data_IF_366566558036
#
_entry.id   IF_366566558036
#
_cell.length_a   1.000
_cell.length_b   1.000
_cell.length_c   1.000
_cell.angle_alpha   90.00
_cell.angle_beta   90.00
_cell.angle_gamma   90.00
#
_symmetry.space_group_name_H-M   'P 1'
#
loop_
_entity.id
_entity.type
_entity.pdbx_description
1 polymer ?
#
# COMPACT_ATOMS: atom_id res chain seq x y z
N UNK A 1 -35.00 -23.17 8.41
CA UNK A 1 -34.14 -23.56 9.72
C UNK A 1 -32.74 -23.95 9.01
N UNK A 2 -31.79 -22.93 9.42
CA UNK A 2 -30.41 -22.35 8.66
C UNK A 2 -29.47 -23.72 9.13
N UNK A 3 -29.15 -24.03 8.11
CA UNK A 3 -28.01 -25.34 8.27
C UNK A 3 -26.83 -24.63 8.23
N UNK A 4 -26.71 -24.67 9.40
CA UNK A 4 -24.67 -24.02 9.90
C UNK A 4 -24.27 -25.24 10.15
N UNK A 5 -23.81 -25.88 8.67
CA UNK A 5 -22.63 -26.72 9.10
C UNK A 5 -21.34 -26.46 9.74
N UNK A 6 -21.25 -27.68 10.50
CA UNK A 6 -20.20 -27.21 11.63
C UNK A 6 -18.99 -27.42 10.80
N UNK A 7 -18.20 -26.67 11.05
CA UNK A 7 -16.57 -26.54 10.68
C UNK A 7 -16.09 -27.48 11.19
N UNK A 8 -15.92 -28.39 10.98
CA UNK A 8 -15.30 -29.25 12.22
C UNK A 8 -13.35 -29.59 12.13
N UNK A 9 -12.52 -28.51 12.79
CA UNK A 9 -10.84 -28.26 12.11
C UNK A 9 -10.34 -29.51 13.31
N UNK A 10 -9.61 -30.07 12.65
CA UNK A 10 -8.22 -31.06 13.49
C UNK A 10 -8.06 -30.48 14.21
N UNK A 11 -7.54 -30.84 15.27
CA UNK A 11 -6.56 -30.40 16.62
C UNK A 11 -5.14 -29.83 15.51
N UNK A 12 -4.94 -30.60 14.81
CA UNK A 12 -3.36 -30.75 14.02
C UNK A 12 -3.57 -29.02 12.58
N UNK A 13 -4.71 -28.63 12.41
CA UNK A 13 -5.06 -27.51 11.81
C UNK A 13 -5.31 -26.33 12.59
N UNK A 14 -5.89 -26.72 13.55
CA UNK A 14 -5.48 -25.96 14.71
C UNK A 14 -3.88 -25.21 15.12
N UNK A 15 -3.38 -26.40 15.38
CA UNK A 15 -1.95 -26.09 16.19
C UNK A 15 -0.72 -25.11 14.71
N UNK A 16 -1.27 -25.64 13.30
CA UNK A 16 -0.75 -25.02 12.18
C UNK A 16 -1.29 -23.93 12.35
N UNK A 17 -2.54 -23.50 12.24
CA UNK A 17 -3.08 -21.96 11.80
C UNK A 17 -2.93 -20.92 12.91
N UNK A 18 -2.65 -21.46 14.28
CA UNK A 18 -2.42 -20.36 15.12
C UNK A 18 -1.21 -19.69 15.14
N UNK A 19 0.24 -20.49 14.83
CA UNK A 19 1.29 -20.08 14.56
C UNK A 19 1.81 -18.86 13.46
N UNK A 20 0.77 -19.67 12.75
CA UNK A 20 0.98 -19.25 11.47
C UNK A 20 -0.09 -17.43 11.20
N UNK A 21 -1.20 -17.63 11.94
CA UNK A 21 -1.85 -16.25 12.54
C UNK A 21 -0.66 -15.45 13.47
N UNK A 22 -0.56 -16.00 14.03
CA UNK A 22 0.50 -15.28 15.24
C UNK A 22 1.45 -14.57 14.15
N UNK A 23 2.23 -15.44 13.55
CA UNK A 23 3.27 -14.65 12.40
C UNK A 23 2.89 -13.98 11.39
N UNK A 24 1.63 -14.12 11.08
CA UNK A 24 1.19 -12.87 10.05
C UNK A 24 1.26 -11.59 10.88
N UNK A 25 -0.07 -11.66 12.18
CA UNK A 25 -0.12 -10.58 12.93
C UNK A 25 1.09 -10.00 13.28
N UNK A 26 2.34 -10.52 13.87
CA UNK A 26 3.67 -10.20 14.32
C UNK A 26 4.32 -9.55 13.32
N UNK A 27 4.09 -10.05 12.00
CA UNK A 27 4.36 -9.26 11.13
C UNK A 27 4.38 -7.92 10.51
N UNK A 28 2.30 -7.93 10.31
CA UNK A 28 2.15 -7.35 10.09
C UNK A 28 2.28 -6.04 11.21
N UNK A 29 2.37 -6.00 12.47
CA UNK A 29 2.66 -5.27 13.58
C UNK A 29 4.17 -4.39 13.10
N UNK A 30 4.88 -5.44 13.06
CA UNK A 30 6.57 -4.74 12.71
C UNK A 30 6.74 -4.34 11.19
N UNK A 31 5.78 -4.86 10.72
CA UNK A 31 5.61 -3.55 9.15
C UNK A 31 4.93 -2.29 9.07
N UNK A 32 3.74 -2.12 10.10
CA UNK A 32 3.20 -1.00 10.49
C UNK A 32 4.28 -0.24 11.54
N UNK A 33 4.80 -1.00 12.40
CA UNK A 33 6.07 0.02 13.11
C UNK A 33 7.04 0.52 12.14
N UNK A 34 7.35 -0.32 11.82
CA UNK A 34 8.59 -0.16 10.67
C UNK A 34 8.03 0.69 9.60
N UNK A 35 7.24 0.94 8.98
CA UNK A 35 6.33 1.87 7.89
C UNK A 35 6.98 3.05 7.91
N UNK A 36 6.84 3.81 8.92
CA UNK A 36 7.53 5.30 8.98
C UNK A 36 9.20 5.55 9.00
N UNK A 37 9.87 4.49 9.46
CA UNK A 37 11.36 4.65 9.29
C UNK A 37 11.95 3.95 7.85
N UNK A 38 11.49 3.33 7.32
CA UNK A 38 11.47 2.27 6.53
C UNK A 38 10.95 2.09 5.30
N UNK A 39 9.73 2.18 5.33
CA UNK A 39 8.77 2.01 4.12
C UNK A 39 8.94 2.55 2.49
N UNK A 40 9.69 3.71 2.61
CA UNK A 40 10.89 3.76 1.32
C UNK A 40 11.36 2.68 0.58
N UNK A 41 11.95 1.70 1.50
CA UNK A 41 12.72 0.54 0.68
C UNK A 41 11.55 -0.14 0.77
N UNK A 42 11.09 -0.59 2.18
CA UNK A 42 9.89 -1.38 2.45
C UNK A 42 8.76 -1.55 1.24
N UNK A 43 8.21 -0.59 1.10
CA UNK A 43 6.84 -0.38 0.33
C UNK A 43 7.53 -1.14 -1.45
N UNK A 44 8.50 -0.58 -2.24
CA UNK A 44 9.29 -1.07 -3.16
C UNK A 44 9.39 -2.85 -3.03
N UNK A 45 10.09 -2.86 -2.23
CA UNK A 45 10.30 -4.35 -1.99
C UNK A 45 9.61 -5.26 -2.00
N UNK A 46 8.65 -4.76 -0.79
CA UNK A 46 7.35 -5.96 -1.02
C UNK A 46 6.49 -6.01 -2.20
N UNK A 47 6.18 -4.81 -3.25
CA UNK A 47 5.97 -4.81 -4.60
C UNK A 47 6.09 -5.73 -5.33
N UNK A 48 8.03 -5.93 -5.25
CA UNK A 48 8.47 -6.81 -6.48
C UNK A 48 9.00 -8.23 -5.86
N UNK A 49 8.55 -8.19 -4.38
CA UNK A 49 8.88 -9.47 -4.39
C UNK A 49 7.25 -10.50 -4.14
N UNK A 50 6.40 -9.29 -3.71
CA UNK A 50 4.70 -9.62 -4.50
C UNK A 50 4.79 -10.66 -6.43
N UNK A 51 4.96 -9.23 -6.70
CA UNK A 51 4.95 -9.61 -8.42
C UNK A 51 5.84 -10.56 -8.73
N UNK A 52 7.31 -10.88 -8.20
CA UNK A 52 7.99 -12.27 -8.27
C UNK A 52 7.47 -13.08 -7.87
N UNK A 53 6.62 -13.45 -6.66
CA UNK A 53 5.79 -14.61 -5.60
C UNK A 53 4.86 -14.99 -6.93
N UNK A 54 4.31 -13.81 -7.32
CA UNK A 54 2.84 -14.06 -8.22
C UNK A 54 3.25 -14.56 -9.80
N UNK A 55 4.18 -13.79 -10.58
CA UNK A 55 4.65 -14.60 -11.66
C UNK A 55 5.08 -15.56 -11.51
N UNK A 56 6.06 -16.94 -10.20
CA UNK A 56 6.42 -17.69 -10.12
C UNK A 56 5.21 -19.20 -9.80
N UNK A 57 4.17 -18.60 -9.00
CA UNK A 57 3.00 -18.76 -8.51
C UNK A 57 2.03 -19.18 -10.00
N UNK A 58 1.78 -18.04 -10.94
CA UNK A 58 1.19 -18.24 -12.01
C UNK A 58 1.94 -18.88 -12.81
N UNK A 59 3.38 -18.90 -13.35
CA UNK A 59 3.71 -19.99 -14.23
C UNK A 59 3.57 -21.55 -13.63
N UNK A 60 4.06 -21.81 -12.36
CA UNK A 60 3.77 -23.16 -11.66
C UNK A 60 2.25 -24.13 -11.55
N UNK A 61 1.45 -22.98 -11.93
CA UNK A 61 -0.29 -23.43 -12.08
C UNK A 61 -0.23 -23.47 -13.10
N UNK A 62 -0.11 -22.54 -14.55
CA UNK A 62 0.34 -22.92 -15.63
C UNK A 62 0.93 -23.97 -16.22
N UNK A 63 2.14 -24.49 -15.78
CA UNK A 63 2.50 -25.85 -16.13
C UNK A 63 1.91 -27.30 -15.38
N UNK A 64 1.03 -26.80 -14.31
CA UNK A 64 0.85 -28.38 -14.07
C UNK A 64 -1.02 -27.77 -13.29
N UNK A 65 -1.69 -27.12 -14.03
CA UNK A 65 -2.98 -26.92 -13.72
C UNK A 65 -4.04 -27.86 -12.88
N UNK A 66 -4.21 -28.90 -12.99
CA UNK A 66 -4.47 -29.94 -12.11
C UNK A 66 -4.20 -30.61 -10.99
N UNK A 67 -3.06 -30.26 -10.57
CA UNK A 67 -2.12 -30.99 -9.65
C UNK A 67 -1.96 -29.88 -8.22
N UNK A 68 -2.15 -28.61 -8.57
CA UNK A 68 -1.71 -27.67 -7.41
C UNK A 68 -3.07 -26.76 -6.87
N UNK A 69 -3.67 -27.46 -6.16
CA UNK A 69 -5.10 -26.89 -5.55
C UNK A 69 -4.22 -25.26 -4.51
N UNK A 70 -3.29 -25.93 -3.71
CA UNK A 70 -2.73 -25.07 -3.39
C UNK A 70 -1.55 -24.22 -3.85
N UNK A 71 -1.11 -23.79 -5.06
CA UNK A 71 -0.52 -23.30 -5.77
C UNK A 71 -1.44 -22.14 -6.33
N UNK A 72 -2.78 -22.46 -6.49
CA UNK A 72 -3.78 -21.74 -7.15
C UNK A 72 -4.37 -20.99 -5.55
N UNK A 73 -4.79 -21.31 -5.05
CA UNK A 73 -4.70 -20.55 -3.58
C UNK A 73 -3.69 -19.64 -2.95
N UNK A 74 -2.44 -20.01 -2.85
CA UNK A 74 -1.18 -19.33 -2.69
C UNK A 74 -1.47 -17.98 -3.77
N UNK A 75 -1.54 -18.31 -5.10
CA UNK A 75 -1.37 -17.16 -6.30
C UNK A 75 -2.66 -16.31 -6.09
N UNK A 76 -3.74 -16.64 -5.32
CA UNK A 76 -5.06 -15.24 -5.25
C UNK A 76 -4.57 -14.62 -4.04
N UNK A 77 -4.12 -15.45 -3.16
CA UNK A 77 -3.09 -14.60 -1.75
C UNK A 77 -2.54 -13.82 -2.38
N UNK A 78 -1.09 -14.00 -3.31
CA UNK A 78 -0.15 -12.89 -3.73
C UNK A 78 -1.02 -12.14 -4.46
N UNK A 79 -2.11 -12.41 -5.65
CA UNK A 79 -2.79 -11.25 -6.52
C UNK A 79 -3.20 -10.42 -5.30
N UNK A 80 -4.08 -10.66 -4.84
CA UNK A 80 -4.57 -10.10 -3.07
C UNK A 80 -3.65 -8.99 -2.58
N UNK A 81 -2.49 -9.33 -2.42
CA UNK A 81 -1.59 -8.81 -1.35
C UNK A 81 -1.14 -7.11 -2.81
N UNK A 82 -1.05 -8.40 -3.34
CA UNK A 82 -0.23 -7.12 -5.00
C UNK A 82 -1.09 -5.96 -5.24
N UNK A 83 -2.60 -6.34 -5.59
CA UNK A 83 -4.08 -5.20 -5.49
C UNK A 83 -3.46 -4.49 -4.39
N UNK A 84 -3.90 -4.75 -3.04
CA UNK A 84 -3.83 -4.04 -1.91
C UNK A 84 -2.84 -2.91 -1.70
N UNK A 85 -1.60 -2.98 -2.31
CA UNK A 85 -0.69 -2.71 -2.53
C UNK A 85 -0.68 -1.58 -3.51
N UNK A 86 -0.93 -2.17 -5.00
CA UNK A 86 -1.72 -1.03 -6.01
C UNK A 86 -2.64 -0.30 -5.45
N UNK A 87 -3.46 -0.79 -4.92
CA UNK A 87 -4.69 0.39 -3.97
C UNK A 87 -4.09 1.34 -3.06
N UNK A 88 -2.81 0.97 -2.20
CA UNK A 88 -2.59 1.91 -1.25
C UNK A 88 -1.97 3.36 -2.15
N UNK A 89 -1.76 2.70 -2.80
CA UNK A 89 -0.36 4.35 -4.22
C UNK A 89 -1.76 4.63 -4.79
N UNK A 90 -2.64 3.86 -5.34
CA UNK A 90 -3.83 4.83 -5.79
C UNK A 90 -4.31 5.30 -5.04
N UNK A 91 -4.82 5.49 -3.95
CA UNK A 91 -5.19 5.66 -2.45
C UNK A 91 -4.46 7.08 -2.61
N UNK A 92 -3.24 7.43 -2.65
CA UNK A 92 -2.72 8.30 -2.46
C UNK A 92 -3.40 9.85 -2.94
N UNK A 93 -3.61 10.10 -4.06
CA UNK A 93 -4.57 11.50 -4.86
C UNK A 93 -5.47 11.85 -3.96
N UNK A 94 -6.37 10.66 -3.94
CA UNK A 94 -7.49 11.01 -3.22
C UNK A 94 -7.11 11.65 -1.49
N UNK A 95 -6.15 11.25 -1.29
CA UNK A 95 -6.36 11.16 0.56
C UNK A 95 -5.18 12.91 0.07
N UNK A 96 -4.12 13.10 -0.78
CA UNK A 96 -4.31 14.54 -1.01
C UNK A 96 -4.93 15.64 -0.96
N UNK A 97 -6.19 14.85 -1.87
CA UNK A 97 -7.31 15.93 -2.43
C UNK A 97 -8.05 16.28 -0.74
N UNK A 98 -8.35 14.95 -0.03
CA UNK A 98 -9.04 14.95 1.43
C UNK A 98 -8.44 15.81 2.13
N UNK A 99 -7.17 16.31 2.29
CA UNK A 99 -5.99 17.28 2.99
C UNK A 99 -6.27 18.58 2.84
N UNK A 100 -6.28 18.49 1.81
CA UNK A 100 -6.49 20.09 1.34
C UNK A 100 -7.48 20.68 0.68
N UNK A 101 -8.52 20.07 0.74
CA UNK A 101 -10.05 20.13 0.95
C UNK A 101 -10.46 20.57 2.25
N UNK A 102 -10.13 19.90 3.31
CA UNK A 102 -10.84 19.59 4.66
C UNK A 102 -9.31 21.08 5.21
N UNK A 103 -9.14 22.04 4.91
CA UNK A 103 -7.61 22.70 5.36
C UNK A 103 -8.24 23.65 6.47
N UNK A 104 -7.93 23.62 7.75
CA UNK A 104 -6.83 22.61 8.14
C UNK A 104 -6.62 21.29 9.23
N UNK A 105 -6.37 19.93 8.60
CA UNK A 105 -6.92 19.28 9.08
C UNK A 105 -6.44 18.95 10.54
N UNK A 106 -7.67 18.13 11.15
CA UNK A 106 -6.88 17.75 12.41
C UNK A 106 -5.63 17.05 12.77
N UNK A 107 -4.92 17.35 13.48
CA UNK A 107 -3.22 17.11 13.92
C UNK A 107 -3.36 15.43 13.77
N UNK A 108 -4.36 14.41 14.45
CA UNK A 108 -4.36 13.54 14.01
C UNK A 108 -4.17 13.03 12.57
N UNK A 109 -5.57 13.36 12.11
CA UNK A 109 -5.45 13.39 10.39
C UNK A 109 -4.09 13.73 9.52
N UNK A 110 -3.42 14.33 10.27
CA UNK A 110 -1.95 14.99 9.74
C UNK A 110 -0.67 13.59 9.84
N UNK A 111 -0.95 13.92 11.30
CA UNK A 111 0.04 12.71 11.67
C UNK A 111 -0.18 11.29 11.07
N UNK A 112 -1.73 10.78 10.67
CA UNK A 112 -1.99 9.49 10.47
C UNK A 112 -1.34 9.12 8.34
N UNK A 113 -1.49 10.54 7.80
CA UNK A 113 -1.21 10.77 6.25
C UNK A 113 0.12 10.60 6.16
N UNK A 114 0.82 11.68 7.02
CA UNK A 114 2.17 11.69 7.08
C UNK A 114 2.56 10.25 7.58
N UNK A 115 2.02 9.23 8.47
CA UNK A 115 2.74 8.07 8.56
C UNK A 115 2.43 6.80 7.29
N UNK A 116 1.67 6.94 6.74
CA UNK A 116 0.66 6.26 5.85
C UNK A 116 1.36 6.62 4.38
N UNK A 117 1.56 7.49 4.59
CA UNK A 117 1.51 8.15 3.06
C UNK A 117 2.92 8.77 2.85
N UNK A 118 3.84 9.64 3.96
CA UNK A 118 5.20 9.98 3.53
C UNK A 118 6.10 8.36 2.98
N UNK A 119 6.06 7.33 3.43
CA UNK A 119 7.05 6.49 2.67
C UNK A 119 6.53 6.12 0.83
N UNK A 120 5.59 6.38 0.48
CA UNK A 120 5.05 6.54 -0.69
C UNK A 120 5.51 8.11 -1.27
N UNK A 121 5.13 9.32 -0.61
CA UNK A 121 5.71 10.03 -1.05
C UNK A 121 7.50 10.63 -1.56
N UNK A 122 7.91 9.60 -0.43
CA UNK A 122 9.27 9.44 -0.87
C UNK A 122 9.86 9.11 -2.03
N UNK A 123 9.08 7.87 -2.50
CA UNK A 123 9.11 7.03 -3.46
C UNK A 123 8.63 7.79 -4.91
N UNK A 124 7.97 8.55 -4.99
CA UNK A 124 7.61 9.58 -5.45
C UNK A 124 8.41 10.54 -6.09
N UNK A 125 9.23 11.00 -5.13
CA UNK A 125 10.51 11.78 -4.88
C UNK A 125 11.62 11.59 -5.74
N UNK A 126 12.10 10.07 -5.53
CA UNK A 126 12.95 9.79 -5.38
C UNK A 126 13.00 8.25 -7.44
N UNK A 127 11.88 8.40 -7.84
CA UNK A 127 11.08 7.37 -8.66
C UNK A 127 12.28 8.39 -10.05
N UNK A 128 12.71 7.52 -11.05
CA UNK A 128 13.19 7.90 -12.42
C UNK A 128 12.26 9.33 -13.24
N UNK A 129 12.92 9.83 -13.94
CA UNK A 129 11.91 11.28 -13.45
C UNK A 129 10.77 10.88 -14.47
N UNK A 130 10.84 10.07 -15.63
CA UNK A 130 9.35 9.91 -16.38
C UNK A 130 8.20 9.05 -15.59
N UNK A 131 8.86 8.61 -14.51
CA UNK A 131 7.39 7.69 -13.55
C UNK A 131 7.00 9.13 -12.69
N UNK A 132 8.22 9.71 -12.00
CA UNK A 132 7.96 10.88 -11.50
C UNK A 132 6.90 12.24 -11.87
N UNK A 133 7.01 12.27 -13.05
CA UNK A 133 6.23 13.35 -14.01
C UNK A 133 4.54 12.35 -14.37
N UNK A 134 4.58 11.02 -14.45
CA UNK A 134 3.44 10.41 -13.97
C UNK A 134 2.77 10.32 -12.94
N UNK A 135 3.43 10.50 -12.17
CA UNK A 135 2.96 10.43 -10.44
C UNK A 135 2.77 12.03 -10.16
N UNK A 136 3.21 12.87 -10.54
CA UNK A 136 3.16 14.42 -10.13
C UNK A 136 1.45 14.79 -11.27
N UNK A 137 1.57 14.18 -12.49
CA UNK A 137 0.58 14.41 -13.34
C UNK A 137 -0.49 13.84 -12.70
N UNK A 138 -0.64 12.28 -11.77
CA UNK A 138 -2.03 11.74 -11.17
C UNK A 138 -2.14 12.17 -10.11
N UNK A 139 -1.31 12.67 -9.16
CA UNK A 139 -1.50 13.91 -7.89
C UNK A 139 -2.38 15.22 -8.48
N UNK A 140 -1.27 15.89 -9.56
CA UNK A 140 -2.08 16.72 -9.85
C UNK A 140 -3.35 16.90 -10.31
N UNK A 141 -4.16 15.93 -10.56
CA UNK A 141 -5.74 15.89 -11.23
C UNK A 141 -6.00 15.55 -10.59
N UNK A 142 -5.99 15.15 -9.42
CA UNK A 142 -6.93 15.27 -7.91
C UNK A 142 -6.85 16.10 -7.20
N UNK A 143 -6.29 17.33 -7.19
CA UNK A 143 -6.31 18.86 -6.62
C UNK A 143 -7.30 19.43 -7.18
N UNK A 144 -7.89 19.92 -5.70
CA UNK A 144 -9.13 21.23 -6.13
C UNK A 144 -8.84 22.17 -6.76
N UNK A 145 -9.61 22.58 -7.73
CA UNK A 145 -9.35 23.91 -8.69
C UNK A 145 -8.95 25.08 -7.75
N UNK A 146 -7.78 25.90 -8.30
CA UNK A 146 -6.96 26.78 -7.94
C UNK A 146 -5.54 25.97 -6.98
N UNK A 147 -5.56 25.12 -6.26
CA UNK A 147 -4.69 24.39 -5.81
C UNK A 147 -3.33 24.09 -6.35
N UNK A 148 -2.62 24.33 -6.32
CA UNK A 148 -1.06 24.08 -6.85
C UNK A 148 -0.27 23.40 -6.71
N UNK A 149 -0.26 22.07 -7.14
CA UNK A 149 1.06 20.96 -6.74
C UNK A 149 1.96 21.56 -7.47
N UNK A 150 3.32 20.54 -6.04
CA UNK A 150 4.46 21.21 -6.66
C UNK A 150 5.61 20.61 -5.91
N UNK A 151 6.58 20.20 -6.59
CA UNK A 151 7.98 19.47 -6.26
C UNK A 151 8.77 20.21 -5.94
N UNK A 152 9.60 20.73 -4.63
CA UNK A 152 10.31 21.56 -4.11
C UNK A 152 11.70 20.34 -3.78
N UNK A 153 12.47 21.16 -4.26
CA UNK A 153 13.93 20.45 -4.36
C UNK A 153 13.91 18.99 -3.47
N UNK A 154 13.55 19.05 -2.73
CA UNK A 154 13.61 17.57 -1.80
C UNK A 154 12.28 17.28 -1.13
N UNK A 155 11.07 17.31 -1.89
CA UNK A 155 9.67 17.09 -1.56
C UNK A 155 8.28 17.52 -2.28
N UNK A 156 7.31 17.01 -2.05
CA UNK A 156 5.83 17.09 -2.79
C UNK A 156 5.30 17.79 -1.76
N UNK A 157 4.89 19.06 -2.26
CA UNK A 157 3.76 19.87 -1.83
C UNK A 157 2.51 20.45 -2.44
N UNK A 158 1.69 21.00 -2.06
CA UNK A 158 0.72 21.67 -2.64
C UNK A 158 0.01 23.30 -1.93
N UNK A 159 -0.22 24.30 -2.75
CA UNK A 159 -0.54 25.38 -2.45
C UNK A 159 -2.06 25.23 -2.50
N UNK A 160 -3.22 25.70 -1.62
CA UNK A 160 -4.36 26.40 -1.86
C UNK A 160 -4.21 27.79 -1.29
N UNK A 161 -5.49 28.71 -1.80
CA UNK A 161 -5.35 29.98 -1.32
C UNK A 161 -5.38 29.96 -0.02
N UNK A 162 -4.07 30.72 0.18
CA UNK A 162 -3.58 31.34 2.12
C UNK A 162 -2.64 29.80 2.64
N UNK A 163 -2.33 29.08 2.23
CA UNK A 163 -1.88 27.96 3.01
C UNK A 163 -1.42 27.17 2.05
N UNK A 164 0.23 26.66 2.60
CA UNK A 164 1.27 25.66 1.85
C UNK A 164 1.08 24.68 2.53
N UNK A 165 0.83 22.98 2.05
CA UNK A 165 1.07 21.80 2.61
C UNK A 165 2.12 21.13 2.19
N UNK A 166 3.16 20.47 2.75
CA UNK A 166 4.51 19.84 2.50
C UNK A 166 4.31 18.27 3.01
N UNK A 167 4.50 17.32 2.23
CA UNK A 167 3.90 16.39 3.01
C UNK A 167 5.48 15.76 3.64
N UNK A 168 6.43 15.80 2.47
CA UNK A 168 7.73 15.56 2.89
C UNK A 168 8.40 16.33 2.46
N UNK A 169 9.73 17.01 3.48
CA UNK A 169 10.86 18.14 3.22
C UNK A 169 11.91 17.25 3.58
N UNK A 170 12.90 17.28 2.85
CA UNK A 170 14.43 16.63 3.36
C UNK A 170 15.31 18.19 3.13
#
# INVERSE_FOLDING_TARGET
>A
MPWFGRIRFSTRTLLLLTPAVALAVALAVVLVQAWPSHGEWLGPAVLAGSFLLTTALGAAVWIAPRRQRWARRALIGALAVLLSIGLLYLSFGPACWAMAFYHPPPPAAARLFHHVYGPIATNVVFAPPRLREACVAYLGWWMPAGADFWEVDRGIGFNVPGWSYTIISY
#
